data_IF_284667296183
#
_entry.id   IF_284667296183
#
_cell.length_a   1.000
_cell.length_b   1.000
_cell.length_c   1.000
_cell.angle_alpha   90.00
_cell.angle_beta   90.00
_cell.angle_gamma   90.00
#
_symmetry.space_group_name_H-M   'P 1'
#
loop_
_entity.id
_entity.type
_entity.pdbx_description
1 polymer ?
#
# COMPACT_ATOMS: atom_id res chain seq x y z
N UNK A 1 4.21 -8.94 15.24
CA UNK A 1 3.67 -10.20 14.02
C UNK A 1 4.86 -10.80 13.24
N UNK A 2 5.19 -9.87 13.01
CA UNK A 2 6.46 -9.95 11.56
C UNK A 2 7.75 -9.36 11.87
N UNK A 3 8.79 -9.55 12.42
CA UNK A 3 10.16 -9.12 12.87
C UNK A 3 11.67 -9.42 11.97
N UNK A 4 11.68 -8.55 11.14
CA UNK A 4 12.77 -8.29 10.45
C UNK A 4 14.18 -7.73 11.09
N UNK A 5 15.45 -8.54 10.92
CA UNK A 5 16.47 -7.80 11.86
C UNK A 5 17.80 -7.83 10.93
N UNK A 6 18.29 -7.12 10.33
CA UNK A 6 19.77 -6.94 9.44
C UNK A 6 19.57 -7.68 8.09
N UNK A 7 18.38 -7.75 7.47
CA UNK A 7 18.18 -8.92 6.77
C UNK A 7 18.89 -8.34 5.15
N UNK A 8 19.45 -8.87 4.47
CA UNK A 8 20.30 -8.76 3.32
C UNK A 8 20.22 -10.11 2.55
N UNK A 9 20.39 -9.43 1.04
CA UNK A 9 19.94 -10.34 0.10
C UNK A 9 20.70 -9.91 -0.96
N UNK A 10 21.57 -10.58 -2.02
CA UNK A 10 22.33 -10.36 -2.87
C UNK A 10 22.29 -11.55 -4.21
N UNK A 11 22.71 -11.07 -5.08
CA UNK A 11 22.40 -11.71 -6.06
C UNK A 11 24.11 -11.77 -6.90
N UNK A 12 24.36 -12.40 -7.35
CA UNK A 12 26.26 -12.40 -8.22
C UNK A 12 25.49 -12.31 -9.62
N UNK A 13 26.02 -11.70 -10.14
CA UNK A 13 26.52 -11.06 -11.51
C UNK A 13 27.42 -11.28 -12.46
N UNK A 14 28.32 -12.26 -12.46
CA UNK A 14 29.05 -12.62 -13.03
C UNK A 14 30.41 -11.92 -12.35
N UNK A 15 31.35 -11.18 -11.69
CA UNK A 15 32.32 -10.92 -11.27
C UNK A 15 31.67 -9.77 -9.75
N UNK A 16 30.27 -9.11 -10.31
CA UNK A 16 29.77 -8.26 -8.89
C UNK A 16 28.88 -8.61 -8.28
N UNK A 17 28.65 -8.55 -7.24
CA UNK A 17 27.59 -8.80 -6.05
C UNK A 17 26.60 -7.67 -5.87
N UNK A 18 25.18 -7.96 -6.73
CA UNK A 18 24.50 -6.81 -6.55
C UNK A 18 23.50 -7.07 -5.64
N UNK A 19 23.27 -6.15 -4.91
CA UNK A 19 22.31 -5.96 -3.16
C UNK A 19 21.00 -5.82 -3.74
N UNK A 20 20.24 -6.46 -3.71
CA UNK A 20 18.57 -6.21 -3.84
C UNK A 20 18.24 -5.83 -2.71
N UNK A 21 18.69 -6.26 -1.26
CA UNK A 21 18.20 -6.19 -0.23
C UNK A 21 19.34 -5.79 0.99
N UNK A 22 19.25 -4.54 1.84
CA UNK A 22 21.00 -4.35 1.81
C UNK A 22 19.79 -3.85 3.65
N UNK A 23 20.66 -4.69 4.40
CA UNK A 23 20.36 -3.72 6.29
C UNK A 23 18.88 -3.57 6.24
N UNK A 24 17.88 -4.54 6.05
CA UNK A 24 16.51 -4.03 6.25
C UNK A 24 16.25 -4.42 7.72
N UNK A 25 15.76 -3.64 8.35
CA UNK A 25 15.42 -3.49 9.56
C UNK A 25 13.77 -3.19 9.54
N UNK A 26 12.91 -4.04 10.36
CA UNK A 26 11.27 -3.95 9.92
C UNK A 26 10.32 -4.86 10.89
N UNK A 27 9.11 -4.27 11.32
CA UNK A 27 8.66 -4.65 12.31
C UNK A 27 6.75 -4.42 12.23
N UNK A 28 6.26 -5.14 11.35
CA UNK A 28 4.82 -5.54 11.64
C UNK A 28 4.33 -6.06 12.25
N UNK A 29 2.87 -5.27 12.99
CA UNK A 29 2.12 -5.61 13.83
C UNK A 29 0.99 -6.42 13.25
N UNK A 30 0.38 -7.30 14.54
CA UNK A 30 -1.04 -8.35 14.10
C UNK A 30 -1.49 -7.61 13.55
N UNK A 31 -2.53 -8.05 12.61
CA UNK A 31 -3.87 -7.29 12.00
C UNK A 31 -3.55 -5.93 11.70
N UNK A 32 -2.60 -5.44 11.17
CA UNK A 32 -1.98 -4.68 10.37
C UNK A 32 -1.82 -5.15 8.65
N UNK A 33 -2.40 -3.83 7.71
CA UNK A 33 -2.53 -3.93 6.75
C UNK A 33 -0.63 -3.13 6.49
N UNK A 34 0.51 -3.64 6.32
CA UNK A 34 1.43 -3.05 6.14
C UNK A 34 2.26 -3.01 4.25
N UNK A 35 2.42 -1.40 4.20
CA UNK A 35 2.76 -1.23 2.98
C UNK A 35 4.31 -1.44 2.75
N UNK A 36 4.50 -1.44 1.55
CA UNK A 36 6.35 -1.89 1.16
C UNK A 36 6.23 -0.90 -0.40
N UNK A 37 6.60 0.51 -0.36
CA UNK A 37 6.45 0.91 -1.18
C UNK A 37 8.16 1.86 -2.42
N UNK A 38 8.43 1.77 -3.67
CA UNK A 38 9.74 2.02 -3.82
C UNK A 38 9.53 1.72 -5.49
N UNK A 39 10.29 2.42 -5.83
CA UNK A 39 10.31 2.39 -7.52
C UNK A 39 10.95 1.36 -8.02
N UNK A 40 10.91 0.86 -9.33
CA UNK A 40 11.10 -0.77 -9.58
C UNK A 40 12.20 -0.84 -9.48
N UNK A 41 12.93 -1.97 -9.41
CA UNK A 41 14.06 -2.38 -9.34
C UNK A 41 14.48 -1.99 -7.81
N UNK A 42 13.77 -1.63 -6.81
CA UNK A 42 14.04 -0.63 -5.31
C UNK A 42 14.48 -2.18 -4.34
N UNK A 43 14.02 -3.48 -4.46
CA UNK A 43 14.17 -4.77 -3.98
C UNK A 43 12.89 -4.98 -2.97
N UNK A 44 11.62 -4.70 -3.85
CA UNK A 44 10.33 -4.81 -2.84
C UNK A 44 10.35 -6.23 -3.33
N UNK A 45 9.88 -7.04 -4.23
CA UNK A 45 9.54 -8.28 -4.58
C UNK A 45 10.45 -9.29 -3.97
N UNK A 46 11.62 -8.50 -3.87
CA UNK A 46 13.10 -9.66 -3.61
C UNK A 46 12.64 -9.65 -1.94
N UNK A 47 12.75 -9.16 -1.08
CA UNK A 47 12.24 -8.42 0.66
C UNK A 47 11.04 -9.54 0.54
N UNK A 48 9.84 -9.39 0.05
CA UNK A 48 8.72 -10.42 0.18
C UNK A 48 8.55 -11.40 0.21
N UNK A 49 9.52 -11.64 -1.30
CA UNK A 49 10.35 -12.87 -1.49
C UNK A 49 10.92 -13.83 -0.53
N UNK A 50 11.71 -13.06 0.31
CA UNK A 50 12.70 -13.39 1.37
C UNK A 50 12.00 -14.11 2.60
N UNK A 51 10.58 -13.10 2.76
CA UNK A 51 9.68 -13.33 4.05
C UNK A 51 9.26 -14.74 4.14
N UNK A 52 8.67 -15.75 2.51
CA UNK A 52 8.48 -16.88 3.16
C UNK A 52 9.65 -17.75 2.53
N UNK A 53 10.56 -16.91 2.58
CA UNK A 53 12.14 -18.23 2.31
C UNK A 53 11.78 -18.57 1.02
N UNK A 54 11.32 -17.80 -0.37
CA UNK A 54 10.90 -18.13 -1.76
C UNK A 54 12.40 -17.57 -2.36
N UNK A 55 13.48 -16.78 -1.95
CA UNK A 55 14.33 -16.42 -2.07
C UNK A 55 15.39 -16.26 -0.44
N UNK A 56 16.04 -17.30 -0.85
CA UNK A 56 16.95 -17.37 0.82
C UNK A 56 17.57 -16.30 0.86
N UNK A 57 17.64 -15.78 2.20
CA UNK A 57 18.56 -14.38 2.73
C UNK A 57 19.77 -14.86 2.42
N UNK A 58 20.72 -13.72 2.03
CA UNK A 58 22.13 -13.72 2.33
C UNK A 58 22.79 -13.64 4.03
N UNK A 59 22.00 -12.80 4.78
CA UNK A 59 21.88 -12.42 6.05
C UNK A 59 20.82 -11.94 6.55
N UNK A 60 21.09 -12.04 8.22
CA UNK A 60 19.91 -11.33 8.73
C UNK A 60 18.93 -12.55 9.26
N UNK A 61 17.93 -11.78 9.91
CA UNK A 61 16.81 -12.77 10.85
C UNK A 61 15.29 -12.15 9.96
N UNK A 62 14.59 -13.25 10.17
CA UNK A 62 12.93 -13.35 9.84
C UNK A 62 12.16 -13.73 11.31
N UNK A 63 11.46 -13.14 11.96
CA UNK A 63 10.68 -14.14 12.38
C UNK A 63 9.39 -13.50 12.72
N UNK A 64 8.40 -14.61 12.10
CA UNK A 64 7.28 -14.85 12.55
C UNK A 64 6.52 -15.22 13.01
N UNK A 65 5.53 -14.69 13.89
CA UNK A 65 4.49 -15.41 14.96
C UNK A 65 5.20 -16.04 15.86
N UNK A 66 6.70 -15.24 16.26
CA UNK A 66 7.69 -15.70 17.33
C UNK A 66 8.43 -17.23 17.19
N UNK A 67 7.66 -17.54 15.89
CA UNK A 67 9.04 -18.69 14.88
C UNK A 67 10.57 -17.52 13.88
N UNK A 68 11.36 -18.31 14.43
CA UNK A 68 12.37 -17.76 13.45
C UNK A 68 12.35 -18.69 12.09
N UNK A 69 11.64 -18.45 10.72
CA UNK A 69 11.76 -18.76 9.85
C UNK A 69 13.39 -19.05 9.57
N UNK A 70 14.21 -18.36 9.07
CA UNK A 70 15.72 -18.54 8.82
C UNK A 70 16.43 -19.50 9.22
N UNK A 71 15.68 -20.26 10.81
CA UNK A 71 16.80 -21.29 11.13
C UNK A 71 15.84 -22.61 10.49
N UNK A 72 14.60 -22.35 10.19
CA UNK A 72 13.73 -23.65 9.83
C UNK A 72 14.74 -24.79 8.73
N UNK A 73 14.17 -25.64 9.16
CA UNK A 73 14.81 -27.09 8.15
C UNK A 73 13.71 -27.10 6.80
N UNK A 74 13.32 -27.78 5.98
CA UNK A 74 12.67 -27.82 4.84
C UNK A 74 11.21 -28.23 5.22
N UNK A 75 11.26 -28.90 6.18
CA UNK A 75 10.31 -29.48 6.92
C UNK A 75 9.32 -28.40 7.54
N UNK A 76 10.23 -27.79 8.52
CA UNK A 76 9.53 -26.60 9.45
C UNK A 76 8.90 -25.65 8.32
N UNK A 77 9.80 -25.14 7.35
CA UNK A 77 9.19 -24.29 6.65
C UNK A 77 8.25 -24.22 5.46
N UNK A 78 8.03 -25.28 5.27
CA UNK A 78 6.75 -26.35 4.78
C UNK A 78 5.43 -26.33 5.60
N UNK A 79 6.09 -26.51 6.84
CA UNK A 79 4.61 -26.34 8.18
C UNK A 79 4.38 -25.03 7.81
N UNK A 80 5.43 -23.68 8.28
CA UNK A 80 4.92 -22.42 8.55
C UNK A 80 4.89 -21.51 7.19
N UNK A 81 5.14 -21.97 5.84
CA UNK A 81 4.34 -21.83 4.79
C UNK A 81 2.41 -21.68 4.64
N UNK A 82 1.90 -22.74 5.46
CA UNK A 82 0.85 -23.16 5.65
C UNK A 82 -0.06 -21.73 6.59
N UNK A 83 0.68 -21.15 7.07
CA UNK A 83 -0.03 -19.61 7.59
C UNK A 83 0.75 -18.93 7.07
N UNK A 84 1.36 -18.91 5.59
CA UNK A 84 1.60 -17.68 4.93
C UNK A 84 0.68 -18.14 3.55
N UNK A 85 -0.73 -17.35 3.55
CA UNK A 85 -1.40 -16.32 1.93
C UNK A 85 0.25 -15.79 0.84
N UNK A 86 0.14 -16.00 0.01
CA UNK A 86 0.80 -15.24 -0.99
C UNK A 86 0.03 -15.33 -2.68
N UNK A 87 -0.25 -14.06 -2.51
CA UNK A 87 -0.59 -12.96 -4.33
C UNK A 87 0.76 -12.96 -5.24
N UNK A 88 0.64 -13.37 -6.07
CA UNK A 88 1.47 -13.24 -6.98
C UNK A 88 1.33 -12.11 -7.95
N UNK A 89 2.03 -11.20 -8.72
CA UNK A 89 2.30 -10.54 -9.37
C UNK A 89 0.61 -10.33 -10.59
N UNK A 90 1.29 -11.93 -11.12
CA UNK A 90 0.46 -12.70 -12.50
C UNK A 90 -0.39 -13.85 -12.21
N UNK A 91 -0.80 -13.43 -10.75
CA UNK A 91 -2.30 -14.75 -10.08
C UNK A 91 -1.18 -15.98 -10.11
N UNK A 92 -0.51 -16.15 -11.12
CA UNK A 92 -0.10 -17.58 -11.08
C UNK A 92 -1.31 -18.94 -10.93
N UNK A 93 -2.23 -18.67 -11.57
CA UNK A 93 -2.76 -19.71 -11.40
C UNK A 93 -2.71 -20.72 -12.55
N UNK A 94 -3.12 -21.93 -12.16
CA UNK A 94 -3.18 -23.06 -13.04
C UNK A 94 -4.00 -23.26 -13.77
N UNK A 95 -3.76 -23.07 -14.92
CA UNK A 95 -4.54 -22.79 -16.55
C UNK A 95 -5.52 -24.08 -16.68
N UNK A 96 -4.67 -25.39 -16.46
CA UNK A 96 -4.97 -25.88 -17.05
C UNK A 96 -6.64 -26.85 -15.56
N UNK A 97 -6.41 -25.78 -14.57
CA UNK A 97 -7.15 -26.27 -13.57
C UNK A 97 -8.19 -25.19 -13.48
N UNK A 98 -9.66 -25.49 -13.42
CA UNK A 98 -10.87 -25.08 -13.02
C UNK A 98 -10.86 -23.78 -12.01
N UNK A 99 -11.60 -23.15 -11.72
CA UNK A 99 -11.68 -21.78 -10.57
C UNK A 99 -11.80 -22.71 -8.99
N UNK A 100 -12.33 -23.84 -9.07
CA UNK A 100 -13.11 -24.52 -8.09
C UNK A 100 -11.63 -25.21 -7.67
N UNK A 101 -11.06 -26.10 -8.78
CA UNK A 101 -9.52 -26.38 -8.67
C UNK A 101 -8.73 -26.07 -7.76
N UNK A 102 -8.44 -24.86 -8.66
CA UNK A 102 -7.66 -23.89 -8.07
C UNK A 102 -7.28 -23.60 -6.49
N UNK A 103 -8.74 -23.34 -6.30
CA UNK A 103 -8.90 -22.58 -4.93
C UNK A 103 -8.78 -24.31 -3.81
N UNK A 104 -8.95 -25.45 -4.37
CA UNK A 104 -9.06 -26.74 -3.96
C UNK A 104 -7.59 -27.37 -3.90
N UNK A 105 -6.82 -26.94 -4.62
CA UNK A 105 -5.01 -27.34 -4.25
C UNK A 105 -4.69 -27.22 -3.45
N UNK A 106 -4.56 -26.35 -2.43
CA UNK A 106 -3.76 -26.26 -1.31
C UNK A 106 -4.35 -27.15 -0.48
N UNK A 107 -5.90 -27.13 -0.27
CA UNK A 107 -6.55 -28.04 0.72
C UNK A 107 -6.39 -29.83 0.30
N UNK A 108 -6.10 -30.03 -1.30
CA UNK A 108 -5.72 -31.50 -1.50
C UNK A 108 -4.30 -32.01 -1.38
N UNK A 109 -3.71 -30.87 -0.93
CA UNK A 109 -2.14 -31.41 -0.56
C UNK A 109 -2.27 -31.22 1.03
N UNK A 110 -3.32 -31.02 1.83
CA UNK A 110 -3.39 -31.35 3.09
C UNK A 110 -4.07 -32.66 3.33
N UNK A 111 -4.55 -33.18 2.22
CA UNK A 111 -4.88 -34.17 2.54
C UNK A 111 -6.23 -34.22 2.99
N UNK A 112 -7.52 -33.89 2.91
CA UNK A 112 -8.31 -32.86 3.74
C UNK A 112 -9.39 -33.85 2.73
N UNK A 113 -10.30 -34.67 3.40
CA UNK A 113 -11.62 -35.30 2.67
C UNK A 113 -12.47 -34.55 1.46
N UNK A 114 -13.18 -35.02 0.76
CA UNK A 114 -14.05 -34.30 -0.47
C UNK A 114 -14.71 -33.53 0.07
N UNK A 115 -15.45 -33.80 1.11
CA UNK A 115 -16.54 -32.92 1.95
C UNK A 115 -15.89 -31.78 2.49
N UNK A 116 -14.90 -32.01 3.04
CA UNK A 116 -14.21 -30.55 3.58
C UNK A 116 -13.85 -29.60 2.59
N UNK A 117 -13.36 -30.50 1.81
CA UNK A 117 -12.64 -29.46 0.63
C UNK A 117 -13.59 -28.57 0.19
N UNK A 118 -14.84 -29.44 -0.45
CA UNK A 118 -16.05 -28.72 -0.64
C UNK A 118 -16.71 -27.88 -0.25
N UNK A 119 -16.81 -27.61 0.68
CA UNK A 119 -17.33 -26.79 1.89
C UNK A 119 -16.41 -25.73 1.91
N UNK A 120 -14.86 -25.87 2.28
CA UNK A 120 -14.33 -24.75 2.56
C UNK A 120 -14.39 -24.15 0.88
N UNK A 121 -14.02 -24.93 -0.28
CA UNK A 121 -13.97 -24.51 -1.54
C UNK A 121 -15.22 -23.56 -1.77
N UNK A 122 -16.19 -24.09 -1.65
CA UNK A 122 -17.86 -23.17 -2.03
C UNK A 122 -17.84 -22.04 -1.02
N UNK A 123 -17.50 -21.77 0.32
CA UNK A 123 -17.39 -20.61 0.89
C UNK A 123 -16.62 -19.35 0.78
N UNK A 124 -15.21 -19.90 0.28
CA UNK A 124 -14.11 -19.28 -0.56
C UNK A 124 -14.92 -18.46 -1.96
N UNK A 125 -15.39 -19.53 -2.33
CA UNK A 125 -16.56 -18.60 -4.03
C UNK A 125 -17.27 -17.95 -3.64
N UNK A 126 -18.25 -18.42 -2.78
CA UNK A 126 -19.11 -17.04 -2.19
C UNK A 126 -18.16 -15.95 -1.90
N UNK A 127 -17.66 -15.83 -0.56
CA UNK A 127 -16.74 -14.78 -0.45
C UNK A 127 -16.30 -14.24 -1.40
N UNK A 128 -15.73 -14.32 -2.18
CA UNK A 128 -14.88 -13.78 -3.31
C UNK A 128 -15.88 -13.26 -4.45
N UNK A 129 -16.98 -13.73 -4.50
CA UNK A 129 -18.22 -13.52 -5.22
C UNK A 129 -17.80 -14.09 -6.75
N UNK A 130 -17.72 -15.06 -6.79
CA UNK A 130 -17.33 -16.29 -7.97
C UNK A 130 -17.97 -18.03 -7.63
N UNK A 131 -18.87 -17.71 -7.19
CA UNK A 131 -19.63 -18.97 -7.27
C UNK A 131 -20.26 -19.42 -8.86
N UNK A 132 -20.70 -18.42 -9.54
CA UNK A 132 -20.78 -18.93 -10.79
C UNK A 132 -19.98 -19.37 -11.86
N UNK A 133 -18.71 -19.05 -11.49
CA UNK A 133 -17.45 -19.39 -12.38
C UNK A 133 -16.69 -20.42 -11.69
N UNK A 134 -17.50 -21.25 -10.77
CA UNK A 134 -16.38 -22.17 -10.40
C UNK A 134 -16.13 -23.42 -11.52
N UNK A 135 -16.78 -23.66 -12.14
CA UNK A 135 -16.43 -24.76 -13.08
C UNK A 135 -15.41 -23.75 -14.72
N UNK A 136 -15.18 -22.37 -14.13
CA UNK A 136 -14.62 -21.65 -15.83
C UNK A 136 -13.18 -22.19 -15.84
N UNK A 137 -12.03 -21.70 -16.47
CA UNK A 137 -11.22 -21.58 -16.63
C UNK A 137 -10.43 -20.33 -16.19
N UNK A 138 -8.90 -20.34 -15.98
CA UNK A 138 -8.22 -19.01 -16.00
C UNK A 138 -8.40 -17.94 -17.34
N UNK A 139 -8.38 -18.63 -18.31
CA UNK A 139 -8.55 -18.51 -19.60
C UNK A 139 -9.89 -17.64 -19.75
N UNK A 140 -10.82 -17.80 -19.34
CA UNK A 140 -11.91 -17.43 -19.17
C UNK A 140 -12.57 -16.42 -18.54
N UNK A 141 -11.91 -15.78 -17.88
CA UNK A 141 -11.52 -14.80 -16.59
C UNK A 141 -11.14 -13.85 -16.51
N UNK A 142 -11.87 -12.70 -16.35
CA UNK A 142 -11.36 -10.89 -16.43
C UNK A 142 -9.78 -11.01 -15.69
N UNK A 143 -9.41 -9.77 -15.07
CA UNK A 143 -8.20 -9.58 -14.81
C UNK A 143 -8.68 -9.45 -13.16
N UNK A 144 -9.71 -8.99 -12.67
CA UNK A 144 -10.47 -8.50 -11.31
C UNK A 144 -10.43 -10.26 -10.86
N UNK A 145 -11.16 -11.06 -11.88
CA UNK A 145 -11.95 -12.54 -11.68
C UNK A 145 -10.56 -13.68 -10.95
N UNK A 146 -9.80 -13.26 -12.16
CA UNK A 146 -8.41 -14.10 -11.97
C UNK A 146 -7.24 -13.94 -10.32
N UNK A 147 -7.46 -12.36 -10.28
CA UNK A 147 -7.35 -11.70 -8.66
C UNK A 147 -8.18 -12.55 -7.80
N UNK A 148 -9.26 -12.52 -7.74
CA UNK A 148 -10.40 -12.63 -6.66
C UNK A 148 -10.25 -14.43 -6.91
N UNK A 149 -9.78 -15.02 -7.27
CA UNK A 149 -9.49 -16.52 -7.53
C UNK A 149 -7.80 -16.92 -6.84
N UNK A 150 -7.13 -16.03 -6.99
CA UNK A 150 -5.54 -15.67 -6.31
C UNK A 150 -5.86 -15.76 -5.17
N UNK A 151 -6.69 -14.36 -4.37
CA UNK A 151 -6.88 -14.35 -3.38
C UNK A 151 -7.53 -15.69 -2.95
N UNK A 152 -8.65 -15.90 -3.25
CA UNK A 152 -9.24 -17.86 -2.52
C UNK A 152 -8.74 -18.25 -2.13
N UNK A 153 -7.24 -18.87 -3.04
CA UNK A 153 -6.64 -19.89 -3.34
C UNK A 153 -5.58 -19.55 -1.93
N UNK A 154 -4.81 -17.81 -2.10
CA UNK A 154 -4.05 -17.94 -0.58
C UNK A 154 -4.79 -18.59 0.42
N UNK A 155 -6.02 -18.07 0.67
CA UNK A 155 -6.81 -18.11 2.06
C UNK A 155 -6.63 -19.89 2.34
N UNK A 156 -7.29 -20.38 1.77
CA UNK A 156 -7.58 -21.76 1.33
C UNK A 156 -7.11 -22.52 3.15
N UNK A 157 -5.83 -22.30 3.28
CA UNK A 157 -4.82 -23.31 4.40
C UNK A 157 -5.52 -22.26 5.36
N UNK A 158 -6.25 -21.19 5.35
CA UNK A 158 -6.36 -20.15 6.86
C UNK A 158 -5.27 -19.47 7.25
N UNK A 159 -4.70 -18.86 6.75
CA UNK A 159 -2.98 -17.90 6.91
C UNK A 159 -3.78 -17.22 7.76
N UNK A 160 -2.15 -16.63 8.79
CA UNK A 160 -2.09 -15.38 9.92
C UNK A 160 -2.17 -14.43 8.79
N UNK A 161 -1.26 -14.55 8.01
CA UNK A 161 -0.65 -13.79 7.20
C UNK A 161 -0.52 -13.97 5.62
N UNK A 162 -0.88 -12.78 5.17
CA UNK A 162 -1.28 -12.30 3.62
C UNK A 162 0.21 -11.87 3.21
N UNK A 163 1.09 -12.08 1.85
CA UNK A 163 1.93 -11.60 1.59
C UNK A 163 1.34 -11.13 0.02
N UNK A 164 1.53 -9.96 -0.52
CA UNK A 164 0.88 -9.01 -1.97
C UNK A 164 1.94 -8.58 -2.67
N UNK A 165 2.42 -9.73 -4.06
CA UNK A 165 3.56 -8.83 -4.89
C UNK A 165 2.71 -8.44 -5.72
N UNK A 166 2.51 -7.13 -5.82
CA UNK A 166 2.23 -6.01 -6.59
C UNK A 166 0.59 -6.31 -7.24
N UNK A 167 -0.19 -7.17 -6.53
CA UNK A 167 -1.48 -7.82 -6.99
C UNK A 167 -2.56 -6.95 -7.40
N UNK A 168 -2.12 -6.06 -7.60
CA UNK A 168 -3.04 -5.08 -8.48
C UNK A 168 -2.54 -4.16 -9.55
N UNK A 169 -1.60 -4.08 -9.92
CA UNK A 169 -0.68 -3.95 -10.79
C UNK A 169 -1.22 -3.68 -12.13
N UNK A 170 -1.83 -4.80 -12.58
CA UNK A 170 -2.47 -5.49 -13.94
C UNK A 170 -3.68 -4.83 -14.15
N UNK A 171 -4.76 -4.39 -12.83
CA UNK A 171 -6.06 -4.05 -13.05
C UNK A 171 -6.05 -2.07 -13.32
N UNK A 172 -7.65 -2.38 -13.94
CA UNK A 172 -7.72 -0.76 -14.01
C UNK A 172 -8.39 0.08 -12.13
N UNK A 173 -8.48 0.81 -12.50
CA UNK A 173 -8.40 1.59 -10.69
C UNK A 173 -10.09 0.93 -10.44
N UNK A 174 -11.35 1.15 -11.23
CA UNK A 174 -12.16 0.21 -10.29
C UNK A 174 -12.58 -0.85 -9.94
N UNK A 175 -11.83 -2.00 -10.98
CA UNK A 175 -11.27 -3.23 -10.24
C UNK A 175 -10.50 -2.94 -8.74
N UNK A 176 -9.53 -2.60 -9.56
CA UNK A 176 -8.28 -2.36 -7.99
C UNK A 176 -8.84 -2.09 -7.21
N UNK A 177 -9.94 -0.65 -7.13
CA UNK A 177 -10.57 -0.40 -5.65
C UNK A 177 -11.74 -1.90 -5.00
N UNK A 178 -12.06 -2.20 -5.93
CA UNK A 178 -13.01 -3.51 -5.70
C UNK A 178 -11.76 -4.28 -4.42
N UNK A 179 -10.86 -4.83 -5.74
CA UNK A 179 -9.86 -5.86 -4.54
C UNK A 179 -9.03 -5.22 -3.11
N UNK A 180 -8.92 -4.11 -3.10
CA UNK A 180 -8.79 -3.74 -1.89
C UNK A 180 -9.64 -3.60 -1.27
N UNK A 181 -11.15 -3.36 -0.82
CA UNK A 181 -12.16 -3.47 -0.37
C UNK A 181 -12.48 -4.87 0.07
N UNK A 182 -12.00 -6.09 -0.91
CA UNK A 182 -12.17 -6.74 -0.65
C UNK A 182 -11.03 -7.74 0.51
N UNK A 183 -9.58 -7.29 0.00
CA UNK A 183 -8.60 -7.06 1.32
C UNK A 183 -8.71 -6.57 2.65
N UNK A 184 -9.60 -5.95 2.49
CA UNK A 184 -10.04 -5.10 3.64
C UNK A 184 -10.63 -5.53 4.55
N UNK A 185 -12.29 -6.47 4.03
CA UNK A 185 -12.63 -7.19 4.33
C UNK A 185 -12.15 -8.61 4.93
N UNK A 186 -11.47 -9.06 4.22
CA UNK A 186 -10.80 -10.22 4.63
C UNK A 186 -9.61 -9.93 5.86
N UNK A 187 -9.10 -9.06 5.99
CA UNK A 187 -8.58 -8.41 6.80
C UNK A 187 -8.89 -8.55 8.51
N UNK A 188 -10.26 -7.85 8.69
CA UNK A 188 -11.07 -7.87 9.53
C UNK A 188 -11.91 -9.62 9.88
N UNK A 189 -12.29 -10.15 8.93
CA UNK A 189 -12.84 -11.23 9.28
C UNK A 189 -11.94 -12.25 9.84
N UNK A 190 -10.99 -12.26 9.09
CA UNK A 190 -9.74 -13.88 9.27
C UNK A 190 -8.74 -13.61 10.20
N UNK A 191 -8.61 -11.91 10.95
CA UNK A 191 -7.73 -11.78 11.55
C UNK A 191 -6.33 -11.87 10.88
N UNK A 192 -6.26 -11.29 9.63
CA UNK A 192 -5.01 -11.53 9.26
C UNK A 192 -4.20 -10.19 9.14
N UNK A 193 -2.92 -10.21 9.39
CA UNK A 193 -1.90 -9.24 8.95
C UNK A 193 -1.34 -9.67 7.68
N UNK A 194 -1.52 -8.30 6.61
CA UNK A 194 -1.25 -8.39 5.39
C UNK A 194 0.06 -7.46 5.14
N UNK A 195 1.17 -7.96 4.49
CA UNK A 195 2.06 -7.23 3.81
C UNK A 195 1.66 -7.09 2.03
N UNK A 196 1.48 -5.69 1.72
CA UNK A 196 1.34 -5.54 0.16
C UNK A 196 2.62 -4.84 -0.43
N UNK A 197 3.19 -5.29 -1.35
CA UNK A 197 4.07 -4.15 -2.21
C UNK A 197 3.32 -3.48 -3.11
N UNK A 198 3.70 -2.44 -3.63
CA UNK A 198 2.87 -1.34 -4.54
C UNK A 198 4.06 -0.64 -5.19
N UNK A 199 3.97 -0.12 -5.93
CA UNK A 199 4.69 1.01 -7.05
C UNK A 199 2.88 2.48 -6.42
N UNK A 200 1.85 2.09 -6.45
CA UNK A 200 0.93 2.71 -6.39
C UNK A 200 0.53 3.49 -5.38
N UNK A 201 0.92 5.11 -5.05
CA UNK A 201 0.87 5.75 -3.68
C UNK A 201 -0.88 5.34 -3.28
N UNK A 202 -1.82 5.65 -4.61
CA UNK A 202 -3.10 5.08 -4.19
C UNK A 202 -3.48 3.97 -3.43
N UNK A 203 -2.88 3.16 -3.96
CA UNK A 203 -3.11 1.56 -2.99
C UNK A 203 -2.94 1.74 -1.56
N UNK A 204 -1.74 2.41 -1.12
CA UNK A 204 -0.91 2.97 0.26
C UNK A 204 -2.53 3.14 1.34
N UNK A 205 -2.63 5.03 0.11
CA UNK A 205 -3.34 5.51 0.69
C UNK A 205 -4.89 4.74 1.66
N UNK A 206 -5.06 3.67 0.09
CA UNK A 206 -6.66 3.30 -0.04
C UNK A 206 -6.86 2.81 1.76
N UNK A 207 -5.72 1.59 1.53
CA UNK A 207 -5.82 0.29 2.42
C UNK A 207 -5.19 0.23 3.73
N UNK A 208 -3.44 0.74 3.02
CA UNK A 208 -2.55 0.44 4.98
C UNK A 208 -2.54 1.39 5.81
N UNK A 209 -2.29 0.93 6.91
CA UNK A 209 -2.56 1.18 8.31
C UNK A 209 -1.05 2.16 8.27
N UNK A 210 0.23 1.01 8.03
CA UNK A 210 1.53 2.04 7.90
C UNK A 210 2.42 1.38 6.53
N UNK A 211 3.28 2.45 6.30
CA UNK A 211 4.00 1.80 4.98
C UNK A 211 5.71 2.29 5.41
N UNK A 212 6.85 1.58 4.60
CA UNK A 212 7.94 1.99 4.41
C UNK A 212 8.38 2.13 2.93
N UNK A 213 9.13 2.91 2.96
CA UNK A 213 9.40 3.36 1.48
C UNK A 213 11.02 2.97 1.69
N UNK A 214 11.25 1.80 0.20
CA UNK A 214 12.08 0.96 -0.16
C UNK A 214 13.01 1.74 -1.64
N UNK A 215 14.26 2.17 -1.13
CA UNK A 215 14.87 2.93 -1.97
C UNK A 215 16.65 1.99 -2.16
N UNK A 216 17.19 1.38 -2.73
CA UNK A 216 18.28 0.87 -3.52
C UNK A 216 18.59 -0.38 -1.91
N UNK A 217 17.81 -0.98 -1.96
CA UNK A 217 17.43 -1.99 -1.19
C UNK A 217 17.13 -1.72 0.10
N UNK A 218 17.41 -0.56 1.09
CA UNK A 218 17.16 -0.08 1.66
C UNK A 218 15.84 0.56 2.18
N UNK A 219 15.38 0.47 3.41
CA UNK A 219 14.04 1.18 3.88
C UNK A 219 14.89 2.70 4.17
N UNK A 220 14.38 3.81 3.88
CA UNK A 220 14.73 5.04 3.97
C UNK A 220 14.03 5.89 4.80
N UNK A 221 12.75 5.57 4.87
CA UNK A 221 11.30 6.03 5.14
C UNK A 221 10.27 4.87 5.71
N UNK A 222 9.96 5.25 7.23
CA UNK A 222 8.82 4.02 7.53
C UNK A 222 8.16 4.91 8.51
N UNK A 223 6.71 5.11 8.49
CA UNK A 223 5.29 5.99 9.08
C UNK A 223 4.36 4.98 8.60
N UNK A 224 3.27 5.48 9.93
CA UNK A 224 1.74 5.47 9.46
C UNK A 224 1.66 6.28 8.32
N UNK A 225 0.57 5.78 7.39
CA UNK A 225 0.44 6.55 6.36
C UNK A 225 -0.20 8.08 6.38
N UNK A 226 -0.97 8.41 7.39
CA UNK A 226 -1.31 10.02 8.09
C UNK A 226 -0.25 10.40 7.98
N UNK A 227 1.02 10.13 8.76
CA UNK A 227 2.01 10.94 8.91
C UNK A 227 2.94 10.90 8.06
N UNK A 228 3.51 10.19 7.29
CA UNK A 228 4.01 10.11 5.57
C UNK A 228 3.17 11.44 5.00
N UNK A 229 1.73 11.42 4.62
CA UNK A 229 1.02 12.22 4.33
C UNK A 229 1.87 13.86 4.86
N UNK A 230 1.33 13.50 6.00
CA UNK A 230 1.84 15.10 6.71
C UNK A 230 3.32 15.61 6.92
N UNK A 231 4.03 15.06 6.93
CA UNK A 231 5.63 15.31 6.90
C UNK A 231 6.48 14.38 6.58
N UNK A 232 6.90 13.99 5.00
CA UNK A 232 7.48 13.18 4.02
C UNK A 232 8.62 13.72 4.93
N UNK A 233 10.04 12.90 4.95
CA UNK A 233 10.94 12.80 5.58
C UNK A 233 11.82 13.13 4.30
N UNK A 234 12.25 12.20 2.94
CA UNK A 234 12.57 11.71 2.60
C UNK A 234 11.99 12.58 1.07
N UNK A 235 12.78 12.94 -0.25
CA UNK A 235 12.60 13.37 -0.94
C UNK A 235 11.87 12.40 -2.22
N UNK A 236 12.15 10.95 -1.82
CA UNK A 236 11.24 9.97 -2.56
C UNK A 236 9.95 9.71 -1.87
N UNK A 237 9.73 10.01 -0.83
CA UNK A 237 8.64 9.83 -0.06
C UNK A 237 7.41 11.15 -1.07
N UNK A 238 8.24 12.25 -0.70
CA UNK A 238 8.03 13.67 -1.61
C UNK A 238 7.09 13.27 -2.70
N UNK A 239 8.29 12.74 -3.54
CA UNK A 239 7.85 12.18 -4.78
C UNK A 239 6.68 11.45 -5.10
N UNK A 240 6.50 9.97 -4.17
CA UNK A 240 4.98 9.32 -4.38
C UNK A 240 3.68 10.22 -4.20
N UNK A 241 3.86 11.16 -2.89
CA UNK A 241 2.89 11.98 -2.28
C UNK A 241 2.80 12.71 -3.33
N UNK A 242 3.80 13.31 -4.01
CA UNK A 242 3.70 14.45 -5.29
C UNK A 242 2.77 13.94 -6.34
N UNK A 243 3.44 12.78 -6.65
CA UNK A 243 2.44 11.40 -8.08
C UNK A 243 1.55 11.66 -7.64
N UNK A 244 0.90 11.72 -6.27
CA UNK A 244 -0.90 11.68 -6.31
C UNK A 244 -1.14 13.10 -6.00
N UNK A 245 -0.85 14.05 -6.06
CA UNK A 245 -0.88 15.47 -6.62
C UNK A 245 -1.25 15.97 -7.72
N UNK A 246 -0.40 15.18 -8.56
CA UNK A 246 0.10 15.12 -9.85
C UNK A 246 -0.73 14.66 -11.21
N UNK A 247 -1.88 14.14 -10.89
CA UNK A 247 -3.00 14.48 -12.02
C UNK A 247 -3.52 15.84 -12.41
N UNK A 248 -2.91 16.67 -11.12
CA UNK A 248 -3.84 18.08 -11.92
C UNK A 248 -2.34 18.99 -11.72
N UNK A 249 -1.51 19.76 -12.73
CA UNK A 249 -1.20 20.60 -12.68
C UNK A 249 -0.02 21.55 -12.43
N UNK A 250 0.59 20.83 -11.73
CA UNK A 250 2.23 21.80 -11.54
C UNK A 250 2.70 22.62 -12.38
N UNK A 251 2.59 22.04 -13.52
CA UNK A 251 3.43 22.41 -15.09
C UNK A 251 2.64 23.85 -15.61
N UNK A 252 1.88 24.48 -14.71
CA UNK A 252 0.51 25.10 -15.37
C UNK A 252 0.82 26.88 -14.64
N UNK A 253 0.81 26.39 -13.28
CA UNK A 253 1.13 28.16 -12.08
C UNK A 253 3.07 28.03 -12.36
N UNK A 254 3.04 29.14 -12.83
CA UNK A 254 4.16 30.23 -13.34
C UNK A 254 3.95 31.34 -12.49
N UNK A 255 4.92 31.15 -11.10
CA UNK A 255 4.56 32.49 -10.18
C UNK A 255 4.84 33.88 -10.99
N UNK A 256 5.44 34.11 -11.78
CA UNK A 256 5.63 35.53 -12.86
C UNK A 256 4.28 35.59 -12.90
N UNK A 257 2.91 35.31 -13.44
CA UNK A 257 1.95 35.56 -14.02
C UNK A 257 1.10 36.03 -12.82
N UNK A 258 1.16 35.84 -11.35
CA UNK A 258 0.28 36.43 -11.03
C UNK A 258 0.84 37.56 -9.76
N UNK A 259 -0.12 38.70 -9.28
CA UNK A 259 0.06 39.57 -8.83
C UNK A 259 0.17 39.39 -7.30
N UNK A 260 -0.19 38.61 -6.88
CA UNK A 260 -0.32 38.54 -5.50
C UNK A 260 0.34 37.33 -4.65
N UNK A 261 0.74 37.09 -3.43
CA UNK A 261 1.20 35.85 -2.87
C UNK A 261 0.42 34.36 -3.06
N UNK A 262 1.72 33.84 -3.83
CA UNK A 262 1.05 32.29 -3.82
C UNK A 262 1.65 31.21 -2.59
N UNK A 263 0.43 30.51 -2.23
CA UNK A 263 0.93 30.11 -1.30
C UNK A 263 0.01 28.93 -1.48
N UNK A 264 0.44 27.24 -0.65
CA UNK A 264 0.21 26.43 -0.71
C UNK A 264 -0.06 26.17 0.73
N UNK A 265 -1.90 25.54 0.88
CA UNK A 265 -2.23 25.15 1.81
C UNK A 265 -2.42 23.94 2.20
N UNK A 266 -1.53 23.08 3.04
CA UNK A 266 -2.21 21.66 3.61
C UNK A 266 -3.41 21.23 4.39
N UNK A 267 -3.63 20.46 4.17
CA UNK A 267 -5.04 20.29 5.23
C UNK A 267 -5.15 18.65 5.94
N UNK A 268 -4.95 18.20 7.27
CA UNK A 268 -5.24 17.01 7.68
C UNK A 268 -6.34 17.01 8.43
N UNK A 269 -7.01 15.82 8.82
CA UNK A 269 -7.98 15.54 9.55
C UNK A 269 -8.89 16.43 9.85
N UNK A 270 -8.89 16.78 10.86
CA UNK A 270 -10.33 17.70 11.36
C UNK A 270 -10.08 18.99 10.57
N UNK A 271 -9.00 19.79 10.45
CA UNK A 271 -9.04 21.12 9.91
C UNK A 271 -9.30 21.07 7.95
N UNK A 272 -9.51 19.66 8.04
CA UNK A 272 -9.96 19.21 6.54
C UNK A 272 -11.42 19.56 6.46
N UNK A 273 -11.80 19.91 6.84
CA UNK A 273 -13.63 19.52 7.28
C UNK A 273 -13.26 21.58 7.99
N UNK A 274 -12.67 21.81 8.17
CA UNK A 274 -13.39 23.39 8.87
C UNK A 274 -12.82 24.85 7.83
N UNK A 275 -13.75 26.08 8.25
CA UNK A 275 -14.15 26.70 6.83
C UNK A 275 -12.81 27.95 7.18
N UNK A 276 -11.61 27.45 7.44
CA UNK A 276 -10.59 27.71 7.78
C UNK A 276 -10.32 29.48 7.00
N UNK A 277 -10.53 28.69 5.25
CA UNK A 277 -10.17 29.55 4.47
C UNK A 277 -11.07 30.98 4.18
N UNK A 278 -12.50 30.68 4.48
CA UNK A 278 -13.99 31.50 4.78
C UNK A 278 -13.69 32.64 6.62
N UNK A 279 -12.66 31.84 7.11
CA UNK A 279 -12.60 32.64 8.32
C UNK A 279 -11.45 33.62 8.40
N UNK A 280 -10.21 33.08 7.22
CA UNK A 280 -9.26 33.85 7.56
C UNK A 280 -9.78 35.43 6.12
N UNK A 281 -10.89 34.96 5.26
CA UNK A 281 -11.28 36.51 4.03
C UNK A 281 -11.95 37.06 5.14
N UNK A 282 -12.76 36.50 6.32
CA UNK A 282 -13.38 37.47 7.01
C UNK A 282 -12.64 38.55 8.16
N UNK A 283 -11.69 38.39 8.41
CA UNK A 283 -10.76 38.30 9.13
C UNK A 283 -9.70 39.37 9.09
N UNK A 284 -9.34 39.48 7.67
CA UNK A 284 -8.65 39.92 7.01
C UNK A 284 -9.11 40.74 5.90
N UNK A 285 -8.52 41.79 5.31
CA UNK A 285 -8.68 42.80 4.10
C UNK A 285 -8.08 41.95 2.73
N UNK A 286 -8.18 41.17 2.51
CA UNK A 286 -7.71 40.48 1.42
C UNK A 286 -8.61 39.83 0.40
N UNK A 287 -8.44 39.74 -0.73
CA UNK A 287 -8.70 38.95 -1.80
C UNK A 287 -8.39 37.54 -2.38
N UNK A 288 -8.92 36.57 -2.37
CA UNK A 288 -8.45 35.45 -2.50
C UNK A 288 -8.91 34.90 -4.10
N UNK A 289 -7.93 34.57 -4.70
CA UNK A 289 -7.42 33.70 -5.82
C UNK A 289 -7.73 31.75 -5.51
N UNK A 290 -8.18 31.27 -5.96
CA UNK A 290 -8.30 29.71 -5.75
C UNK A 290 -7.60 29.15 -6.89
N UNK A 291 -6.66 28.39 -7.03
CA UNK A 291 -6.06 28.60 -8.28
C UNK A 291 -6.15 26.98 -8.82
N UNK A 292 -5.92 26.06 -7.00
CA UNK A 292 -6.10 24.51 -7.50
C UNK A 292 -6.62 23.80 -5.99
N UNK A 293 -7.10 23.03 -6.11
CA UNK A 293 -7.28 22.36 -4.69
C UNK A 293 -7.89 20.94 -4.79
N UNK A 294 -7.72 20.13 -3.90
CA UNK A 294 -8.44 18.90 -4.21
C UNK A 294 -7.90 18.32 -2.15
N UNK A 295 -9.22 17.48 -2.27
CA UNK A 295 -9.68 17.15 -0.75
C UNK A 295 -9.68 15.52 -1.00
N UNK A 296 -8.72 14.64 -0.26
CA UNK A 296 -8.77 13.20 -0.31
C UNK A 296 -9.25 12.59 1.06
N UNK A 297 -10.15 11.22 0.90
CA UNK A 297 -10.24 11.01 2.64
C UNK A 297 -9.30 9.70 2.10
N UNK A 298 -8.98 8.89 3.05
CA UNK A 298 -7.61 9.01 3.29
C UNK A 298 -8.46 7.22 4.65
N UNK A 299 -8.49 6.36 5.12
CA UNK A 299 -9.17 5.55 5.49
C UNK A 299 -9.50 5.81 7.12
N UNK A 300 -8.73 6.60 7.44
CA UNK A 300 -9.12 7.10 8.92
C UNK A 300 -9.45 9.00 9.23
N UNK A 301 -8.60 9.32 8.03
CA UNK A 301 -8.87 11.10 8.15
C UNK A 301 -8.52 11.67 6.43
N UNK A 302 -9.03 12.87 6.56
CA UNK A 302 -9.34 13.51 5.51
C UNK A 302 -7.81 14.41 4.99
N UNK A 303 -7.36 14.12 3.94
CA UNK A 303 -6.06 15.30 3.41
C UNK A 303 -6.41 15.97 2.08
N UNK A 304 -5.98 17.04 1.89
CA UNK A 304 -6.43 17.97 1.29
C UNK A 304 -5.61 18.95 0.87
N UNK A 305 -5.24 19.90 0.02
CA UNK A 305 -4.56 20.77 -0.38
C UNK A 305 -5.27 22.15 -1.23
N UNK A 306 -5.41 23.30 -1.06
CA UNK A 306 -5.48 24.37 -1.69
C UNK A 306 -3.96 25.34 -2.57
N UNK A 307 -4.17 25.93 -3.53
CA UNK A 307 -3.42 26.49 -3.73
C UNK A 307 -3.74 27.58 -4.38
N UNK A 308 -3.74 28.84 -3.20
CA UNK A 308 -4.44 30.28 -3.46
C UNK A 308 -3.36 31.16 -4.24
N UNK A 309 -3.85 32.40 -5.10
CA UNK A 309 -3.03 33.69 -4.26
C UNK A 309 -3.58 34.34 -3.78
N UNK A 310 -3.05 35.19 -2.81
CA UNK A 310 -3.67 36.08 -1.48
C UNK A 310 -3.53 37.95 -2.07
N UNK A 311 -4.41 38.49 -2.48
CA UNK A 311 -4.18 39.78 -3.15
C UNK A 311 -4.82 40.63 -1.63
N UNK A 312 -4.02 41.59 -1.24
CA UNK A 312 -3.73 42.62 -0.38
C UNK A 312 -2.86 43.33 -0.26
N UNK A 313 -2.72 43.95 0.89
CA UNK A 313 -1.82 44.76 1.61
C UNK A 313 -0.59 43.55 1.67
N UNK A 314 0.80 44.26 2.10
CA UNK A 314 1.79 43.57 2.12
C UNK A 314 1.93 42.76 3.45
N UNK A 315 1.22 43.78 4.94
CA UNK A 315 0.96 43.82 6.09
C UNK A 315 0.06 42.70 6.39
N UNK A 316 -1.40 42.79 5.72
CA UNK A 316 -2.61 42.11 5.84
C UNK A 316 -2.03 40.95 5.55
N UNK A 317 -1.44 40.49 4.49
CA UNK A 317 -0.85 39.04 3.86
C UNK A 317 -0.35 38.35 4.54
N UNK A 318 0.71 39.01 5.03
CA UNK A 318 1.70 38.49 6.29
C UNK A 318 0.95 37.87 7.35
N UNK A 319 0.08 39.21 8.08
CA UNK A 319 -0.81 38.61 9.18
C UNK A 319 -1.57 37.13 8.72
N UNK A 320 -2.23 37.71 7.20
CA UNK A 320 -3.38 36.20 7.06
C UNK A 320 -2.30 34.99 6.97
N UNK A 321 -1.03 34.59 6.63
CA UNK A 321 -0.25 33.48 6.41
C UNK A 321 -0.07 32.99 7.70
N UNK A 322 0.57 33.95 9.11
CA UNK A 322 0.72 33.87 10.08
C UNK A 322 -0.79 33.12 10.96
N UNK A 323 -2.41 33.71 10.60
CA UNK A 323 -2.97 33.08 11.01
C UNK A 323 -3.71 31.70 10.69
N UNK A 324 -3.23 31.09 9.64
CA UNK A 324 -3.15 30.15 8.99
C UNK A 324 -2.15 29.25 8.97
N UNK A 325 -0.81 29.40 9.70
CA UNK A 325 0.54 28.41 10.86
C UNK A 325 -0.40 28.10 11.87
N UNK A 326 -1.10 29.13 12.20
CA UNK A 326 -1.67 28.92 13.99
C UNK A 326 -3.26 28.20 13.68
N UNK A 327 -4.03 27.29 12.68
CA UNK A 327 -5.09 26.95 13.01
C UNK A 327 -4.51 25.24 11.96
N UNK A 328 -3.28 24.99 12.77
CA UNK A 328 -3.02 23.56 12.21
C UNK A 328 -3.20 23.11 11.07
N UNK A 329 -2.72 23.71 9.90
CA UNK A 329 -2.53 24.05 8.70
C UNK A 329 -1.09 24.09 8.28
N UNK A 330 -0.55 23.16 7.53
CA UNK A 330 0.68 23.48 7.07
C UNK A 330 0.51 24.60 5.72
N UNK A 331 1.46 25.88 5.83
CA UNK A 331 1.34 26.97 4.51
C UNK A 331 2.96 26.87 4.30
N UNK A 332 2.55 26.80 3.18
CA UNK A 332 4.09 27.14 2.31
C UNK A 332 3.54 28.14 1.35
N UNK A 333 4.53 29.18 1.05
CA UNK A 333 4.68 30.27 0.17
C UNK A 333 5.93 29.70 -1.13
N UNK A 334 4.90 30.01 -2.61
CA UNK A 334 5.72 29.65 -3.25
C UNK A 334 6.12 30.35 -4.09
#
# INVERSE_FOLDING_TARGET
>A
MISIENLSKSFESGNNKIWAVKDVNLHINKGEIFGIIGLSGAGKSTLIRCLNRLEEPSSGKITMDGVDITSLDKKGLRLMRKNIGMIFQHFNLLSQKTVYENIAFPLELERLSKNEIKTKVDTLLDYVELTDKKDAYPSQLSGGQKQRVAIARSLANNPKILLSDEGTSALDPQTTKSILELLNRIRKEFDLTIVLITHQMEVVKDICDRVAIIEDGKIIEMNTVEELFRNPQTKTANTFISGLKFNIEQEFIKPEEFKGTLIRLSFLGSSAKKPIVSEMIKKFDININILSGNINELMSTSVGYLILELLGDEIEVKDAINYLKNQNVNVEVI
#
